data_IF_699136602879
#
_entry.id   IF_699136602879
#
_cell.length_a   1.000
_cell.length_b   1.000
_cell.length_c   1.000
_cell.angle_alpha   90.00
_cell.angle_beta   90.00
_cell.angle_gamma   90.00
#
_symmetry.space_group_name_H-M   'P 1'
#
loop_
_entity.id
_entity.type
_entity.pdbx_description
1 polymer ?
#
# COMPACT_ATOMS: atom_id res chain seq x y z
N UNK A 1 6.70 26.44 -1.44
CA UNK A 1 6.62 24.59 -1.34
C UNK A 1 7.48 23.58 -0.77
N UNK A 2 6.82 22.84 0.02
CA UNK A 2 7.48 21.53 0.73
C UNK A 2 8.52 21.14 0.30
N UNK A 3 9.80 21.18 0.84
CA UNK A 3 10.89 20.70 0.19
C UNK A 3 10.75 19.27 -0.44
N UNK A 4 11.48 18.60 -1.07
CA UNK A 4 12.22 16.64 -1.38
C UNK A 4 12.26 16.34 -0.26
N UNK A 5 11.01 15.09 0.15
CA UNK A 5 10.97 13.90 1.41
C UNK A 5 10.58 12.81 0.23
N UNK A 6 11.40 12.26 0.08
CA UNK A 6 11.72 10.73 -0.18
C UNK A 6 12.16 9.52 0.80
N UNK A 7 11.52 8.35 0.06
CA UNK A 7 11.81 7.27 1.37
C UNK A 7 12.37 5.83 0.48
N UNK A 8 12.89 5.05 1.35
CA UNK A 8 13.01 3.85 0.85
C UNK A 8 12.27 2.73 1.93
N UNK A 9 11.60 1.93 1.01
CA UNK A 9 10.40 1.32 2.03
C UNK A 9 10.37 -0.14 2.28
N UNK A 10 11.42 -0.97 2.52
CA UNK A 10 11.25 -2.54 2.63
C UNK A 10 10.75 -3.37 3.44
N UNK A 11 10.08 -4.34 2.39
CA UNK A 11 9.42 -5.65 3.67
C UNK A 11 10.98 -6.26 4.19
N UNK A 12 10.71 -6.43 5.16
CA UNK A 12 11.86 -7.38 5.99
C UNK A 12 11.66 -8.45 5.90
N UNK A 13 11.19 -9.44 4.55
CA UNK A 13 11.03 -10.89 4.05
C UNK A 13 12.16 -11.29 4.13
N UNK A 14 13.20 -11.00 4.61
CA UNK A 14 15.01 -11.22 3.67
C UNK A 14 15.92 -10.40 3.90
N UNK A 15 17.33 -10.16 3.03
CA UNK A 15 18.20 -9.56 2.33
C UNK A 15 17.80 -9.02 1.27
N UNK A 16 18.51 -7.34 0.99
CA UNK A 16 17.97 -7.22 -0.28
C UNK A 16 18.49 -7.34 -1.00
N UNK A 17 17.95 -8.12 -2.28
CA UNK A 17 18.25 -8.20 -3.84
C UNK A 17 18.74 -7.24 -4.65
N UNK A 18 19.45 -7.27 -5.38
CA UNK A 18 19.61 -6.56 -6.53
C UNK A 18 18.81 -5.54 -6.88
N UNK A 19 17.55 -5.50 -7.39
CA UNK A 19 16.55 -4.77 -7.66
C UNK A 19 15.90 -4.08 -6.32
N UNK A 20 15.89 -4.40 -5.23
CA UNK A 20 15.71 -3.65 -3.77
C UNK A 20 16.52 -2.49 -3.88
N UNK A 21 18.19 -2.80 -4.20
CA UNK A 21 19.35 -2.01 -4.13
C UNK A 21 19.18 -0.88 -5.21
N UNK A 22 19.19 -1.14 -6.36
CA UNK A 22 18.56 -0.53 -7.36
C UNK A 22 17.70 0.38 -6.98
N UNK A 23 16.09 0.12 -5.92
CA UNK A 23 15.22 1.15 -6.08
C UNK A 23 15.79 2.11 -5.02
N UNK A 24 16.22 1.47 -3.85
CA UNK A 24 17.13 2.11 -2.57
C UNK A 24 18.18 3.34 -3.37
N UNK A 25 18.93 2.92 -3.87
CA UNK A 25 19.94 3.55 -4.49
C UNK A 25 19.53 4.83 -5.32
N UNK A 26 18.43 4.66 -6.63
CA UNK A 26 17.71 5.82 -7.24
C UNK A 26 16.78 6.44 -6.19
N UNK A 27 16.21 6.22 -5.42
CA UNK A 27 15.33 7.15 -4.70
C UNK A 27 16.41 7.72 -3.21
N UNK A 28 17.72 7.42 -3.47
CA UNK A 28 18.71 8.20 -2.56
C UNK A 28 19.19 9.29 -3.34
N UNK A 29 19.77 9.03 -4.89
CA UNK A 29 20.12 9.52 -5.54
C UNK A 29 19.04 10.42 -5.97
N UNK A 30 17.89 10.67 -6.23
CA UNK A 30 17.14 11.59 -6.90
C UNK A 30 16.30 12.78 -5.54
N UNK A 31 16.51 12.35 -4.35
CA UNK A 31 16.75 12.91 -2.90
C UNK A 31 17.66 13.98 -3.32
N UNK A 32 19.33 13.48 -3.13
CA UNK A 32 20.13 14.04 -3.38
C UNK A 32 20.07 14.83 -4.23
N UNK A 33 19.57 14.68 -5.62
CA UNK A 33 19.87 15.70 -6.90
C UNK A 33 18.64 16.70 -6.91
N UNK A 34 18.08 16.81 -5.68
CA UNK A 34 16.62 17.69 -5.40
C UNK A 34 17.40 18.31 -3.56
N UNK A 35 18.46 18.11 -2.96
CA UNK A 35 18.86 18.52 -1.99
C UNK A 35 17.93 18.16 -0.63
N UNK A 36 17.30 17.21 -0.88
CA UNK A 36 15.65 16.69 -0.17
C UNK A 36 16.08 15.78 1.09
N UNK A 37 15.68 15.10 1.74
CA UNK A 37 15.52 14.23 2.89
C UNK A 37 15.16 12.95 2.02
N UNK A 38 15.84 12.04 2.45
CA UNK A 38 15.60 10.79 2.21
C UNK A 38 15.50 9.74 3.83
N UNK A 39 14.40 9.04 3.46
CA UNK A 39 14.16 8.39 4.69
C UNK A 39 13.92 6.84 4.68
N UNK A 40 14.14 5.88 5.89
CA UNK A 40 14.10 4.52 5.28
C UNK A 40 12.88 4.09 6.66
N UNK A 41 12.06 3.63 5.54
CA UNK A 41 11.04 3.12 6.44
C UNK A 41 10.60 1.47 6.32
N UNK A 42 10.64 0.66 7.15
CA UNK A 42 10.90 -0.85 7.58
C UNK A 42 9.24 -1.22 7.49
N UNK A 43 8.69 -2.00 6.39
CA UNK A 43 7.24 -2.07 6.23
C UNK A 43 7.14 -3.63 6.47
N UNK A 44 6.69 -3.58 7.93
CA UNK A 44 6.90 -5.02 8.69
C UNK A 44 5.52 -5.18 9.18
N UNK A 45 4.44 -4.46 8.42
CA UNK A 45 2.85 -4.95 9.03
C UNK A 45 2.50 -6.33 9.42
N UNK A 46 2.97 -6.68 8.49
CA UNK A 46 2.29 -8.77 8.15
C UNK A 46 3.87 -9.38 9.34
N UNK A 47 3.86 -9.44 10.17
CA UNK A 47 4.34 -10.04 11.24
C UNK A 47 5.56 -11.51 10.84
N UNK A 48 3.90 -12.28 10.24
CA UNK A 48 4.40 -13.75 10.33
C UNK A 48 4.94 -13.71 8.61
N UNK A 49 5.77 -12.98 8.28
CA UNK A 49 6.20 -13.05 6.65
C UNK A 49 7.65 -12.56 7.25
N UNK A 50 7.52 -11.58 7.93
CA UNK A 50 8.76 -10.99 8.14
C UNK A 50 9.67 -11.77 8.54
N UNK A 51 11.31 -11.75 8.57
CA UNK A 51 11.89 -12.50 9.16
C UNK A 51 12.56 -12.02 10.38
N UNK A 52 13.06 -12.93 11.44
CA UNK A 52 13.50 -12.64 12.71
C UNK A 52 15.21 -11.64 12.53
N UNK A 53 15.65 -10.22 12.56
CA UNK A 53 16.32 -9.88 11.84
C UNK A 53 17.15 -9.17 11.13
N UNK A 54 16.01 -9.35 9.92
CA UNK A 54 15.89 -9.24 8.70
C UNK A 54 16.31 -7.23 8.83
N UNK A 55 15.04 -6.63 9.54
CA UNK A 55 15.31 -5.29 9.14
C UNK A 55 16.63 -4.93 9.60
N UNK A 56 17.16 -5.19 10.81
CA UNK A 56 18.76 -5.13 10.82
C UNK A 56 19.68 -4.75 9.77
N UNK A 57 19.77 -6.33 9.20
CA UNK A 57 20.32 -6.71 8.35
C UNK A 57 20.31 -6.08 6.98
N UNK A 58 19.23 -5.47 6.58
CA UNK A 58 18.51 -4.43 5.01
C UNK A 58 19.47 -2.86 6.06
N UNK A 59 19.05 -2.57 7.42
CA UNK A 59 19.69 -1.13 7.64
C UNK A 59 21.19 -1.75 7.02
N UNK A 60 21.89 -2.47 7.67
CA UNK A 60 23.67 -2.90 7.66
C UNK A 60 23.96 -2.65 6.02
N UNK A 61 22.95 -3.41 4.83
CA UNK A 61 23.05 -2.98 3.95
C UNK A 61 23.16 -2.07 3.11
N UNK A 62 22.28 -0.91 3.96
CA UNK A 62 22.02 0.33 3.13
C UNK A 62 23.48 0.80 3.16
N UNK A 63 23.71 0.70 5.18
CA UNK A 63 25.05 1.56 5.44
C UNK A 63 25.98 0.60 4.67
N UNK A 64 26.36 -0.12 4.35
CA UNK A 64 27.11 -0.73 3.82
C UNK A 64 27.81 0.04 2.26
N UNK A 65 26.17 0.27 1.39
CA UNK A 65 26.49 0.85 0.48
C UNK A 65 27.06 2.17 0.46
N UNK A 66 26.99 3.04 1.73
CA UNK A 66 27.00 4.22 1.77
C UNK A 66 25.44 5.28 1.82
N UNK A 67 24.41 4.50 1.78
CA UNK A 67 23.26 5.13 1.56
C UNK A 67 22.24 5.21 3.18
N UNK A 68 23.08 6.32 3.84
CA UNK A 68 22.02 6.53 4.90
C UNK A 68 21.55 7.56 5.07
N UNK A 69 20.27 7.12 5.95
CA UNK A 69 18.92 8.15 5.93
C UNK A 69 19.05 9.62 6.60
N UNK A 70 18.01 10.36 6.54
CA UNK A 70 18.46 11.35 7.17
C UNK A 70 18.00 11.51 8.45
N UNK A 71 16.85 11.18 8.77
CA UNK A 71 16.11 10.61 9.99
C UNK A 71 15.77 9.42 10.58
N UNK A 72 15.75 8.85 11.96
CA UNK A 72 15.75 7.48 12.27
C UNK A 72 15.11 6.65 11.69
N UNK A 73 15.19 5.39 11.72
CA UNK A 73 14.50 4.40 10.60
C UNK A 73 12.93 4.07 11.31
N UNK A 74 12.18 4.13 10.58
CA UNK A 74 10.44 3.67 11.28
C UNK A 74 10.11 2.48 10.97
N UNK A 75 9.26 1.82 11.82
CA UNK A 75 8.53 0.13 11.62
C UNK A 75 7.18 1.07 11.56
N UNK A 76 6.67 0.16 10.50
CA UNK A 76 4.86 -0.03 10.40
C UNK A 76 4.47 -0.38 11.72
N UNK A 77 4.91 -1.54 11.45
CA UNK A 77 4.17 -2.12 13.21
C UNK A 77 4.24 -1.68 14.89
N UNK A 78 4.74 -0.21 14.46
CA UNK A 78 4.77 0.24 15.69
C UNK A 78 3.40 1.42 15.21
N UNK A 79 2.66 1.58 14.34
CA UNK A 79 1.97 2.44 13.97
C UNK A 79 0.53 2.24 14.08
N UNK A 80 -0.10 1.38 14.60
CA UNK A 80 -1.39 0.53 14.43
C UNK A 80 -2.41 1.63 14.66
N UNK A 81 -1.75 2.75 15.84
CA UNK A 81 -2.94 3.57 16.17
C UNK A 81 -2.89 4.49 15.30
N UNK A 82 -2.09 4.73 14.75
CA UNK A 82 -2.40 6.07 13.95
C UNK A 82 -2.94 5.42 12.28
N UNK A 83 -2.68 4.04 11.98
CA UNK A 83 -3.85 2.97 10.84
C UNK A 83 -5.40 3.22 11.69
N UNK A 84 -5.57 2.79 12.63
CA UNK A 84 -7.02 3.47 13.44
C UNK A 84 -7.35 4.41 12.78
N UNK A 85 -6.90 5.68 13.46
CA UNK A 85 -7.40 7.09 13.27
C UNK A 85 -7.16 7.70 11.64
N UNK A 86 -6.41 7.10 10.61
CA UNK A 86 -6.89 7.21 9.75
C UNK A 86 -7.77 6.53 8.95
N UNK A 87 -8.72 5.32 9.31
CA UNK A 87 -9.75 4.86 9.28
C UNK A 87 -11.01 5.77 9.22
N UNK A 88 -10.75 6.72 10.49
CA UNK A 88 -12.19 6.51 11.29
C UNK A 88 -12.61 7.34 10.00
N UNK A 89 -11.98 8.60 9.18
CA UNK A 89 -12.94 9.53 8.06
C UNK A 89 -13.10 8.31 6.93
N UNK A 90 -12.60 7.72 6.67
CA UNK A 90 -13.10 6.57 5.89
C UNK A 90 -14.52 6.56 6.02
N UNK A 91 -14.83 5.84 7.26
CA UNK A 91 -15.94 4.82 8.12
C UNK A 91 -16.93 6.33 7.79
N UNK A 92 -16.80 7.43 8.08
CA UNK A 92 -17.77 8.69 9.13
C UNK A 92 -18.15 9.08 7.00
N UNK A 93 -17.42 8.89 5.75
CA UNK A 93 -17.14 8.84 4.45
C UNK A 93 -18.68 7.35 4.07
N UNK A 94 -18.47 6.64 4.94
CA UNK A 94 -19.11 5.22 4.51
C UNK A 94 -18.30 4.73 3.14
N UNK A 95 -16.84 5.33 3.28
CA UNK A 95 -16.10 4.75 1.87
C UNK A 95 -15.88 3.39 2.36
N UNK A 96 -16.07 2.94 3.54
CA UNK A 96 -15.58 1.40 4.27
C UNK A 96 -16.72 0.66 4.63
N UNK A 97 -16.46 -0.96 4.40
CA UNK A 97 -17.78 -1.88 5.16
C UNK A 97 -16.55 -2.79 5.68
N UNK A 98 -17.58 -3.79 6.41
CA UNK A 98 -16.83 -5.05 7.01
C UNK A 98 -16.82 -5.86 5.66
N UNK A 99 -15.98 -7.04 5.73
CA UNK A 99 -16.27 -8.34 4.37
C UNK A 99 -15.90 -9.14 5.26
N UNK A 100 -16.58 -10.36 5.23
CA UNK A 100 -16.54 -11.77 5.47
C UNK A 100 -16.05 -12.72 4.84
N UNK A 101 -15.99 -12.58 3.58
CA UNK A 101 -15.72 -13.07 2.51
C UNK A 101 -14.18 -13.84 2.58
N UNK A 102 -14.07 -14.92 2.49
CA UNK A 102 -12.41 -15.35 2.10
C UNK A 102 -12.09 -15.61 0.93
N UNK A 103 -11.28 -15.91 0.07
CA UNK A 103 -10.66 -15.99 -1.00
C UNK A 103 -11.33 -17.19 -1.90
N UNK A 104 -11.56 -18.28 -0.84
CA UNK A 104 -12.36 -19.50 -1.17
C UNK A 104 -13.75 -19.25 -1.80
N UNK A 105 -14.51 -18.01 -1.21
CA UNK A 105 -15.79 -17.63 -1.31
C UNK A 105 -15.81 -16.93 -2.45
N UNK A 106 -14.96 -15.91 -3.02
CA UNK A 106 -14.82 -15.05 -3.73
C UNK A 106 -14.46 -15.88 -5.52
N UNK A 107 -13.46 -16.63 -4.86
CA UNK A 107 -13.49 -17.75 -6.07
C UNK A 107 -15.22 -18.66 -6.50
N UNK A 108 -15.61 -19.01 -5.60
CA UNK A 108 -16.83 -19.50 -5.54
C UNK A 108 -18.05 -19.01 -6.38
N UNK A 109 -17.44 -17.41 -6.05
CA UNK A 109 -18.81 -16.14 -6.25
C UNK A 109 -18.61 -15.72 -8.18
N UNK A 110 -17.50 -16.18 -8.81
CA UNK A 110 -16.73 -15.71 -9.63
C UNK A 110 -16.97 -16.96 -10.27
N UNK A 111 -17.07 -18.55 -10.01
CA UNK A 111 -17.16 -19.69 -10.80
C UNK A 111 -18.75 -19.89 -10.87
N UNK A 112 -19.40 -19.41 -10.14
CA UNK A 112 -20.78 -19.32 -10.13
C UNK A 112 -21.20 -18.61 -11.40
N UNK A 113 -20.73 -17.37 -11.79
CA UNK A 113 -20.20 -16.75 -13.27
C UNK A 113 -19.86 -17.25 -14.55
N UNK A 114 -19.15 -18.23 -14.14
CA UNK A 114 -18.39 -18.88 -15.03
C UNK A 114 -16.97 -18.89 -15.20
N UNK A 115 -16.60 -17.67 -14.70
CA UNK A 115 -15.48 -17.33 -14.69
C UNK A 115 -14.41 -18.45 -14.21
N UNK A 116 -13.30 -18.70 -14.60
CA UNK A 116 -12.56 -19.54 -13.56
C UNK A 116 -10.89 -18.82 -13.84
N UNK A 117 -10.42 -19.08 -12.49
CA UNK A 117 -9.33 -18.38 -11.88
C UNK A 117 -8.07 -18.76 -12.87
N UNK A 118 -7.43 -17.70 -13.28
CA UNK A 118 -6.02 -18.47 -13.97
C UNK A 118 -5.15 -18.72 -13.04
N UNK A 119 -3.35 -19.36 -13.28
CA UNK A 119 -2.79 -19.18 -12.20
C UNK A 119 -2.15 -17.66 -12.51
N UNK A 120 -2.05 -17.24 -11.17
CA UNK A 120 -1.32 -15.82 -10.55
C UNK A 120 -2.34 -15.04 -10.96
N UNK A 121 -3.01 -14.85 -11.49
CA UNK A 121 -4.69 -14.30 -11.32
C UNK A 121 -5.23 -13.86 -10.10
N UNK A 122 -5.01 -12.03 -9.97
CA UNK A 122 -6.32 -11.91 -8.99
C UNK A 122 -7.15 -11.73 -9.07
N UNK A 123 -8.29 -12.27 -8.50
CA UNK A 123 -9.51 -12.11 -8.47
C UNK A 123 -10.45 -10.71 -8.34
N UNK A 124 -11.20 -9.83 -9.35
CA UNK A 124 -11.76 -8.43 -8.49
C UNK A 124 -12.92 -9.21 -7.61
N UNK A 125 -12.58 -8.37 -6.17
CA UNK A 125 -13.85 -8.56 -5.32
C UNK A 125 -15.42 -8.59 -6.23
N UNK A 126 -16.06 -9.39 -6.21
CA UNK A 126 -17.32 -9.23 -6.93
C UNK A 126 -18.77 -8.62 -6.34
N UNK A 127 -18.09 -7.89 -5.37
CA UNK A 127 -19.17 -6.69 -4.26
C UNK A 127 -19.89 -7.37 -3.48
N UNK A 128 -19.90 -8.81 -3.00
CA UNK A 128 -20.97 -9.65 -2.13
C UNK A 128 -21.67 -8.98 -1.00
N UNK A 129 -20.47 -8.44 -0.33
CA UNK A 129 -20.65 -7.59 1.22
C UNK A 129 -21.03 -5.98 0.89
N UNK A 130 -20.99 -5.54 -0.09
CA UNK A 130 -21.21 -4.12 -0.40
C UNK A 130 -22.30 -3.93 -0.58
N UNK A 131 -23.68 -4.37 -0.77
CA UNK A 131 -24.80 -4.25 -0.48
C UNK A 131 -25.77 -4.08 0.47
N UNK A 132 -24.96 -3.99 2.05
CA UNK A 132 -25.57 -3.83 2.96
C UNK A 132 -25.37 -2.22 3.00
N UNK A 133 -25.60 -1.50 2.42
CA UNK A 133 -25.45 -0.10 3.54
C UNK A 133 -26.14 -0.20 4.52
N UNK A 134 -25.70 0.25 5.85
CA UNK A 134 -25.92 0.45 7.15
C UNK A 134 -26.18 -1.48 8.08
N UNK A 135 -25.85 -2.53 7.32
CA UNK A 135 -25.62 -3.72 8.10
C UNK A 135 -24.70 -3.81 9.03
N UNK A 136 -23.17 -3.31 8.98
CA UNK A 136 -22.32 -3.47 9.92
C UNK A 136 -23.02 -2.03 10.94
N UNK A 137 -24.00 -1.94 12.06
CA UNK A 137 -24.65 -1.47 12.79
C UNK A 137 -23.30 -0.85 13.43
N UNK A 138 -22.94 0.55 13.56
CA UNK A 138 -21.26 1.21 14.42
C UNK A 138 -22.58 1.23 15.37
N UNK A 139 -22.69 0.62 16.78
CA UNK A 139 -23.15 1.49 17.84
C UNK A 139 -22.52 2.66 18.08
N UNK A 140 -23.17 3.55 18.17
CA UNK A 140 -22.54 5.26 17.93
C UNK A 140 -21.85 5.54 19.16
N UNK A 141 -21.75 4.28 20.18
CA UNK A 141 -21.52 4.35 21.95
C UNK A 141 -20.51 4.25 22.20
N UNK A 142 -19.20 3.84 20.89
CA UNK A 142 -18.15 4.09 21.23
C UNK A 142 -17.09 4.42 20.60
N UNK A 143 -16.40 5.27 21.50
CA UNK A 143 -15.86 6.14 21.96
C UNK A 143 -14.39 5.58 20.94
N UNK A 144 -14.04 4.46 21.00
CA UNK A 144 -13.30 3.51 19.95
C UNK A 144 -14.01 2.26 19.39
N UNK A 145 -13.62 2.60 18.06
CA UNK A 145 -14.87 1.94 16.89
C UNK A 145 -13.84 0.63 17.55
N UNK A 146 -13.93 -0.23 18.09
CA UNK A 146 -13.21 -1.87 18.18
C UNK A 146 -13.97 -2.61 16.91
N UNK A 147 -12.57 -1.83 16.06
CA UNK A 147 -12.96 -3.33 14.59
C UNK A 147 -13.66 -4.22 14.97
N UNK A 148 -14.43 -4.90 14.60
CA UNK A 148 -14.97 -6.05 14.41
C UNK A 148 -14.24 -7.22 14.37
N UNK A 149 -13.79 -7.71 15.40
CA UNK A 149 -12.97 -9.15 14.73
C UNK A 149 -13.48 -9.95 14.30
N UNK A 150 -12.84 -10.51 13.48
CA UNK A 150 -13.04 -11.77 12.27
C UNK A 150 -13.76 -10.93 11.18
N UNK A 151 -14.11 -9.60 10.87
CA UNK A 151 -14.09 -8.89 9.33
C UNK A 151 -12.91 -8.24 8.44
N UNK A 152 -12.61 -8.35 7.73
CA UNK A 152 -11.69 -7.74 6.89
C UNK A 152 -12.84 -6.41 6.74
N UNK A 153 -11.86 -4.80 6.33
CA UNK A 153 -12.62 -3.62 6.15
C UNK A 153 -11.81 -3.54 4.85
N UNK A 154 -12.98 -3.39 3.62
CA UNK A 154 -12.56 -2.84 2.20
C UNK A 154 -12.84 -1.29 2.32
N UNK A 155 -11.74 -1.16 1.44
CA UNK A 155 -12.38 0.32 0.59
C UNK A 155 -13.55 -0.20 -0.56
N UNK A 156 -14.34 0.75 -0.55
CA UNK A 156 -15.27 1.21 -1.93
C UNK A 156 -15.05 2.03 -2.63
N UNK A 157 -14.42 1.15 -4.03
CA UNK A 157 -14.20 1.75 -4.69
C UNK A 157 -15.55 2.71 -5.83
N UNK A 158 -14.87 3.76 -6.34
CA UNK A 158 -16.11 4.43 -6.69
C UNK A 158 -16.57 4.03 -8.05
N UNK A 159 -17.46 3.96 -8.37
CA UNK A 159 -18.10 3.06 -10.05
C UNK A 159 -17.16 3.60 -11.29
N UNK A 160 -16.93 4.83 -10.95
CA UNK A 160 -16.57 5.66 -12.38
C UNK A 160 -14.65 5.58 -12.00
N UNK A 161 -14.23 4.98 -11.17
CA UNK A 161 -12.80 5.39 -10.55
C UNK A 161 -11.68 5.24 -12.19
N UNK A 162 -11.97 6.23 -12.92
CA UNK A 162 -10.72 6.60 -13.85
C UNK A 162 -9.63 7.16 -12.85
N UNK A 163 -8.19 6.56 -12.64
CA UNK A 163 -7.23 7.22 -12.44
C UNK A 163 -6.06 7.63 -12.94
N UNK A 164 -5.88 8.59 -13.47
CA UNK A 164 -5.01 8.72 -14.46
C UNK A 164 -3.79 10.05 -13.44
N UNK A 165 -2.39 9.59 -13.79
CA UNK A 165 -1.46 10.03 -13.17
C UNK A 165 -0.46 10.43 -14.05
N UNK A 166 0.71 10.93 -13.93
CA UNK A 166 2.27 11.17 -14.23
C UNK A 166 3.04 10.18 -13.98
N UNK A 167 3.60 9.23 -14.22
CA UNK A 167 5.62 8.80 -13.58
C UNK A 167 6.18 9.75 -14.80
N UNK A 168 7.60 9.59 -13.77
CA UNK A 168 8.66 10.64 -14.29
C UNK A 168 9.49 9.39 -15.11
N UNK A 169 9.01 8.12 -15.49
CA UNK A 169 9.66 7.21 -16.28
C UNK A 169 8.40 7.21 -17.06
N UNK A 170 7.43 5.95 -16.96
CA UNK A 170 6.52 5.50 -17.45
C UNK A 170 5.83 6.80 -18.41
N UNK A 171 5.77 7.62 -18.15
CA UNK A 171 5.05 8.58 -18.76
C UNK A 171 3.49 9.12 -18.10
N UNK A 172 2.43 9.15 -19.64
CA UNK A 172 1.08 9.10 -19.22
C UNK A 172 0.58 7.89 -18.23
N UNK A 173 -0.16 7.60 -17.58
CA UNK A 173 -0.91 6.15 -16.99
C UNK A 173 -1.92 6.07 -16.51
N UNK A 174 -2.77 5.48 -16.88
CA UNK A 174 -4.18 5.10 -16.92
C UNK A 174 -4.73 3.73 -16.17
N UNK A 175 -5.94 3.77 -15.17
CA UNK A 175 -6.38 2.69 -14.30
C UNK A 175 -7.92 2.35 -14.51
N UNK A 176 -8.69 2.00 -15.06
CA UNK A 176 -10.09 2.26 -14.38
C UNK A 176 -10.03 1.39 -13.06
N UNK A 177 -9.89 1.57 -11.83
CA UNK A 177 -9.57 0.39 -10.64
C UNK A 177 -11.10 -0.31 -10.30
N UNK A 178 -12.07 0.16 -10.47
CA UNK A 178 -13.43 -0.38 -10.24
C UNK A 178 -13.62 -2.01 -10.91
N UNK A 179 -12.99 -1.77 -12.41
CA UNK A 179 -12.86 -3.02 -13.18
C UNK A 179 -11.42 -4.19 -12.80
N UNK A 180 -9.84 -3.39 -12.97
CA UNK A 180 -9.13 -4.23 -12.66
C UNK A 180 -9.11 -4.95 -11.46
N UNK A 181 -9.72 -4.09 -10.32
CA UNK A 181 -9.55 -4.58 -9.26
C UNK A 181 -10.06 -4.62 -8.29
N UNK A 182 -11.45 -3.36 -8.01
CA UNK A 182 -12.45 -3.70 -7.30
C UNK A 182 -12.17 -3.39 -6.11
N UNK A 183 -12.96 -3.68 -4.82
CA UNK A 183 -13.04 -2.96 -3.44
C UNK A 183 -12.14 -3.92 -2.95
N UNK A 184 -10.54 -3.26 -2.73
CA UNK A 184 -9.48 -3.65 -1.79
C UNK A 184 -9.32 -3.60 -0.14
N UNK A 185 -9.26 -4.65 0.38
CA UNK A 185 -8.48 -4.68 1.79
C UNK A 185 -7.90 -3.48 2.56
N UNK A 186 -8.38 -2.91 3.38
CA UNK A 186 -7.55 -1.86 3.94
C UNK A 186 -6.86 -2.48 5.70
N UNK A 187 -8.05 -3.24 6.13
CA UNK A 187 -7.64 -4.53 7.15
C UNK A 187 -7.86 -5.88 7.23
N UNK A 188 -7.18 -6.87 7.45
CA UNK A 188 -7.18 -8.15 7.12
C UNK A 188 -8.47 -8.63 8.25
N UNK A 189 -9.11 -9.58 8.33
CA UNK A 189 -9.83 -9.89 9.63
C UNK A 189 -9.02 -10.77 10.93
N UNK A 190 -8.16 -10.44 10.52
CA UNK A 190 -6.53 -11.54 11.99
C UNK A 190 -6.28 -9.93 12.07
N UNK A 191 -6.83 -8.72 11.65
CA UNK A 191 -6.77 -7.32 11.96
C UNK A 191 -5.32 -6.92 11.41
N UNK A 192 -4.50 -7.48 10.32
CA UNK A 192 -3.13 -7.21 9.79
C UNK A 192 -3.85 -5.64 8.81
N UNK A 193 -2.98 -4.78 9.01
CA UNK A 193 -3.31 -3.42 8.18
C UNK A 193 -2.60 -3.64 6.46
N UNK A 194 -3.20 -3.45 5.53
CA UNK A 194 -2.83 -3.66 4.03
C UNK A 194 -2.00 -3.01 4.02
N UNK A 195 -1.06 -3.85 2.84
CA UNK A 195 0.02 -2.85 2.74
C UNK A 195 -0.42 -1.20 1.78
N UNK A 196 -1.46 -1.11 1.24
CA UNK A 196 -1.98 -0.01 0.67
C UNK A 196 -2.05 1.06 1.61
N UNK A 197 -2.69 0.16 2.48
CA UNK A 197 -3.25 1.58 3.32
C UNK A 197 -2.71 1.89 4.42
N UNK A 198 -1.34 1.00 5.04
CA UNK A 198 0.24 1.10 5.95
C UNK A 198 0.40 2.43 4.69
N UNK A 199 1.20 2.32 3.69
CA UNK A 199 2.12 3.17 3.03
C UNK A 199 1.68 4.64 2.72
N UNK A 200 0.39 4.57 2.31
CA UNK A 200 -0.66 6.14 2.25
C UNK A 200 -0.48 6.68 3.53
N UNK A 201 -1.27 6.22 4.41
CA UNK A 201 -1.02 6.64 5.54
C UNK A 201 0.43 7.13 6.13
N UNK A 202 1.71 6.37 6.12
CA UNK A 202 2.95 6.88 6.52
C UNK A 202 3.34 8.06 5.75
N UNK A 203 3.29 7.49 4.53
CA UNK A 203 3.73 9.01 3.55
C UNK A 203 3.32 10.47 3.89
N UNK A 204 1.61 10.10 4.13
CA UNK A 204 1.02 11.28 4.67
C UNK A 204 1.85 11.50 5.82
N UNK A 205 1.71 11.16 7.00
CA UNK A 205 2.45 11.60 8.30
C UNK A 205 3.70 11.89 8.05
N UNK A 206 4.92 11.54 7.17
CA UNK A 206 6.22 11.64 6.79
C UNK A 206 6.44 13.14 6.17
N UNK A 207 5.06 13.54 5.81
CA UNK A 207 5.46 14.35 4.49
C UNK A 207 5.92 13.91 3.15
N UNK A 208 5.73 12.79 2.69
CA UNK A 208 6.46 12.00 1.28
C UNK A 208 5.68 13.10 0.57
N UNK A 209 6.91 13.65 -0.86
CA UNK A 209 6.25 14.22 -1.34
C UNK A 209 6.78 13.75 -2.80
N UNK A 210 7.66 12.82 -3.20
CA UNK A 210 8.73 12.04 -4.04
C UNK A 210 8.37 10.17 -3.70
N UNK A 211 7.82 9.65 -4.43
CA UNK A 211 7.89 7.99 -4.33
C UNK A 211 8.21 7.59 -5.62
N UNK A 212 10.10 7.02 -5.23
CA UNK A 212 10.43 6.00 -6.11
C UNK A 212 10.59 4.89 -5.87
N UNK A 213 10.44 4.29 -6.31
CA UNK A 213 10.06 2.45 -6.65
C UNK A 213 10.37 1.93 -7.28
N UNK A 214 10.06 0.18 -7.15
CA UNK A 214 10.44 -0.37 -8.43
C UNK A 214 9.24 -0.50 -9.25
N UNK A 215 9.41 -0.79 -10.50
CA UNK A 215 7.98 -0.95 -11.36
C UNK A 215 6.92 -1.98 -10.72
N UNK A 216 7.25 -3.17 -10.56
CA UNK A 216 6.32 -4.27 -9.79
C UNK A 216 5.52 -3.83 -9.00
N UNK A 217 5.08 -2.82 -8.35
CA UNK A 217 4.52 -1.90 -7.92
C UNK A 217 3.75 -1.10 -8.12
N UNK A 218 4.06 -0.45 -9.83
CA UNK A 218 3.32 0.48 -10.28
C UNK A 218 1.61 0.22 -10.75
N UNK A 219 1.37 -0.53 -10.31
CA UNK A 219 -0.23 -1.14 -10.07
C UNK A 219 -0.39 -1.02 -9.09
N UNK A 220 -0.05 -0.80 -8.06
CA UNK A 220 -0.14 -0.36 -6.60
C UNK A 220 -1.10 1.47 -6.68
N UNK A 221 -0.02 2.01 -7.44
CA UNK A 221 -0.46 3.67 -7.81
C UNK A 221 -1.61 4.41 -7.34
N UNK A 222 -2.67 3.81 -8.22
CA UNK A 222 -3.85 4.21 -8.54
C UNK A 222 -4.59 3.86 -7.73
N UNK A 223 -4.55 2.19 -7.11
CA UNK A 223 -5.03 2.30 -5.36
C UNK A 223 -4.70 3.33 -4.29
N UNK A 224 -3.33 3.44 -4.56
CA UNK A 224 -3.03 4.46 -3.50
C UNK A 224 -3.67 6.25 -3.58
N UNK A 225 -3.37 6.52 -5.14
CA UNK A 225 -3.87 7.69 -5.09
C UNK A 225 -5.66 7.84 -5.04
N UNK A 226 -6.48 6.87 -5.18
CA UNK A 226 -7.60 6.66 -4.91
C UNK A 226 -7.90 7.03 -3.19
N UNK A 227 -7.04 6.07 -2.14
CA UNK A 227 -7.11 6.56 -0.69
C UNK A 227 -6.62 7.83 -0.36
N UNK A 228 -5.67 8.22 -1.11
CA UNK A 228 -5.34 9.61 -0.92
C UNK A 228 -6.17 10.73 -1.23
N UNK A 229 -6.79 10.56 -2.67
CA UNK A 229 -7.93 11.10 -2.68
C UNK A 229 -9.06 10.89 -1.24
N UNK A 230 -9.56 10.74 -0.99
CA UNK A 230 -10.66 9.70 -0.08
C UNK A 230 -10.52 10.05 1.42
N UNK A 231 -9.15 10.14 1.41
CA UNK A 231 -8.50 10.47 2.68
C UNK A 231 -8.21 12.41 3.14
N UNK A 232 -8.21 12.89 1.65
CA UNK A 232 -7.97 14.40 1.43
C UNK A 232 -6.17 14.71 1.55
N UNK A 233 -5.44 13.84 1.08
CA UNK A 233 -4.41 13.69 1.11
C UNK A 233 -3.43 14.48 -0.14
N UNK A 234 -2.40 14.91 0.03
CA UNK A 234 -1.80 14.94 -0.70
C UNK A 234 -0.98 14.13 -1.87
N UNK A 235 -1.22 14.01 -3.07
CA UNK A 235 -0.82 12.68 -3.94
C UNK A 235 1.47 12.92 -3.99
N UNK A 236 1.54 12.29 -3.98
CA UNK A 236 3.24 12.30 -4.35
C UNK A 236 3.43 12.09 -6.01
N UNK A 237 4.94 12.72 -6.21
CA UNK A 237 5.23 12.31 -7.77
C UNK A 237 6.20 10.97 -7.66
N UNK A 238 5.60 10.53 -8.78
CA UNK A 238 6.12 8.98 -8.71
C UNK A 238 7.14 9.01 -10.03
N UNK A 239 7.87 7.72 -9.68
CA UNK A 239 8.76 7.19 -10.38
C UNK A 239 9.55 5.53 -10.07
N UNK A 240 8.97 4.99 -11.36
CA UNK A 240 9.08 3.57 -11.21
C UNK A 240 10.51 3.22 -11.83
N UNK A 241 11.46 2.43 -11.43
CA UNK A 241 12.49 2.11 -11.88
C UNK A 241 12.46 0.91 -12.25
N UNK A 242 12.86 0.44 -13.36
CA UNK A 242 13.22 -0.50 -14.13
C UNK A 242 13.17 -1.85 -13.00
N UNK A 243 12.81 -3.15 -13.79
CA UNK A 243 13.46 -3.78 -12.80
C UNK A 243 14.72 -4.51 -13.19
N UNK A 244 15.24 -5.08 -12.28
CA UNK A 244 16.46 -6.13 -12.61
C UNK A 244 16.31 -6.86 -12.74
N UNK A 245 16.63 -7.51 -14.08
CA UNK A 245 16.17 -9.17 -14.44
C UNK A 245 17.60 -9.64 -14.50
N UNK A 246 17.44 -11.09 -14.24
CA UNK A 246 18.79 -12.03 -14.36
C UNK A 246 19.27 -12.05 -15.68
N UNK A 247 20.09 -13.37 -15.58
CA UNK A 247 20.82 -13.60 -17.29
C UNK A 247 19.72 -14.14 -18.21
N UNK A 248 18.90 -14.87 -17.97
CA UNK A 248 17.63 -15.43 -18.33
C UNK A 248 16.28 -14.01 -19.00
N UNK A 249 16.42 -12.81 -18.30
CA UNK A 249 15.64 -12.06 -18.52
C UNK A 249 14.57 -12.22 -17.66
N UNK A 250 14.54 -12.79 -16.33
CA UNK A 250 13.41 -13.22 -15.73
C UNK A 250 13.29 -12.13 -13.96
#
# INVERSE_FOLDING_TARGET
MAGYRGRFAPSPTGWLHAGSLVAALASWLDARAHHGVWLVRIEDVDLPRCEPGADQHILRQLADCGLHPDEPPTWQSRQGAAYEQALHPLIQQEAVYGCRCSRKDIEQAWAARGVVKSRHQELVYPGTCRTARGQVAWSADSTSPHLARGLAWRFQVPPDSLVNWRDRRLGECTQQVNASVGDFVLRRADGVWSYQFAVVTDDARQGITHVVRGEDLADNTPRQILLQQALGLPTPVYLHTPLVLDAAGE
#
